data_IF_194639891896
#
_entry.id   IF_194639891896
#
_cell.length_a   1.000
_cell.length_b   1.000
_cell.length_c   1.000
_cell.angle_alpha   90.00
_cell.angle_beta   90.00
_cell.angle_gamma   90.00
#
_symmetry.space_group_name_H-M   'P 1'
#
loop_
_entity.id
_entity.type
_entity.pdbx_description
1 polymer ?
#
# COMPACT_ATOMS: atom_id res chain seq x y z
N UNK A 1 -22.04 65.85 8.52
CA UNK A 1 -21.29 64.76 9.21
C UNK A 1 -21.47 63.46 8.36
N UNK A 2 -20.00 62.62 8.23
CA UNK A 2 -20.16 61.75 7.34
C UNK A 2 -19.38 61.08 8.14
N UNK A 3 -20.32 60.13 9.02
CA UNK A 3 -19.26 59.18 9.91
C UNK A 3 -19.01 57.71 8.70
N UNK A 4 -17.70 57.58 8.60
CA UNK A 4 -17.47 56.58 7.96
C UNK A 4 -18.22 55.03 8.41
N UNK A 5 -18.13 54.15 7.63
CA UNK A 5 -18.57 52.57 8.40
C UNK A 5 -17.46 52.32 8.77
N UNK A 6 -17.46 51.81 10.08
CA UNK A 6 -16.37 51.06 11.07
C UNK A 6 -16.18 50.06 10.20
N UNK A 7 -14.20 49.78 10.09
CA UNK A 7 -13.80 48.69 9.34
C UNK A 7 -14.36 47.51 10.56
N UNK A 8 -15.08 46.57 9.42
CA UNK A 8 -14.83 45.12 10.20
C UNK A 8 -13.71 44.46 10.75
N UNK A 9 -13.39 43.99 11.79
CA UNK A 9 -12.31 43.53 12.26
C UNK A 9 -11.74 42.49 11.29
N UNK A 10 -10.36 42.40 10.79
CA UNK A 10 -9.83 41.26 9.95
C UNK A 10 -9.72 40.07 11.04
N UNK A 11 -11.04 39.16 10.02
CA UNK A 11 -11.36 37.83 10.40
C UNK A 11 -10.34 37.28 10.90
N UNK A 12 -10.14 36.79 11.93
CA UNK A 12 -8.56 35.80 12.20
C UNK A 12 -9.07 34.30 11.93
N UNK A 13 -7.85 33.98 11.26
CA UNK A 13 -8.39 32.59 10.51
C UNK A 13 -8.86 31.43 11.53
N UNK A 14 -10.09 31.27 11.24
CA UNK A 14 -10.75 30.39 12.19
C UNK A 14 -9.93 29.15 12.31
N UNK A 15 -9.37 28.47 13.39
CA UNK A 15 -8.63 27.25 13.57
C UNK A 15 -8.98 26.48 12.72
N UNK A 16 -8.54 25.85 11.96
CA UNK A 16 -9.10 24.21 11.24
C UNK A 16 -9.84 23.52 11.52
N UNK A 17 -10.78 23.55 11.27
CA UNK A 17 -12.16 22.68 12.05
C UNK A 17 -11.26 21.30 11.89
N UNK A 18 -11.36 20.69 13.27
CA UNK A 18 -10.60 19.39 13.58
C UNK A 18 -11.44 18.42 13.58
N UNK A 19 -10.95 17.59 12.73
CA UNK A 19 -11.95 16.17 12.45
C UNK A 19 -11.79 15.54 13.69
N UNK A 20 -13.62 15.48 13.79
CA UNK A 20 -14.23 14.48 14.71
C UNK A 20 -13.84 13.30 14.57
N UNK A 21 -14.09 12.74 13.37
CA UNK A 21 -14.37 11.39 13.13
C UNK A 21 -13.11 10.98 11.80
N UNK A 22 -12.69 9.54 11.93
CA UNK A 22 -11.63 9.40 10.79
C UNK A 22 -12.33 9.69 9.64
N UNK A 23 -11.73 9.98 9.02
CA UNK A 23 -11.99 10.30 7.46
C UNK A 23 -12.10 8.53 6.75
N UNK A 24 -13.46 8.56 5.86
CA UNK A 24 -13.31 7.41 4.51
C UNK A 24 -12.10 7.69 4.17
N UNK A 25 -11.37 8.07 3.35
CA UNK A 25 -10.17 8.14 3.36
C UNK A 25 -8.92 7.29 3.67
N UNK A 26 -8.68 7.52 5.11
CA UNK A 26 -7.77 6.67 6.15
C UNK A 26 -8.55 5.46 6.10
N UNK A 27 -9.38 5.09 6.36
CA UNK A 27 -10.29 3.46 5.95
C UNK A 27 -10.01 3.14 5.66
N UNK A 28 -10.18 3.90 4.02
CA UNK A 28 -10.29 3.19 2.38
C UNK A 28 -8.13 2.41 2.35
N UNK A 29 -7.50 3.42 2.51
CA UNK A 29 -6.40 3.49 2.72
C UNK A 29 -5.87 2.05 3.65
N UNK A 30 -7.00 1.97 4.75
CA UNK A 30 -6.11 0.62 5.79
C UNK A 30 -7.21 -0.94 5.29
N UNK A 31 -8.37 -0.55 4.71
CA UNK A 31 -8.92 -1.54 3.85
C UNK A 31 -7.94 -2.22 2.91
N UNK A 32 -7.40 -1.11 1.94
CA UNK A 32 -6.52 -1.65 0.98
C UNK A 32 -4.95 -2.34 1.58
N UNK A 33 -4.65 -1.52 2.58
CA UNK A 33 -3.46 -2.27 3.25
C UNK A 33 -3.65 -3.94 3.71
N UNK A 34 -4.87 -3.86 4.42
CA UNK A 34 -5.02 -4.85 4.41
C UNK A 34 -5.20 -6.11 3.23
N UNK A 35 -5.97 -5.66 2.32
CA UNK A 35 -6.47 -6.61 1.16
C UNK A 35 -4.58 -6.58 0.65
N UNK A 36 -3.76 -5.72 0.85
CA UNK A 36 -2.66 -5.91 -0.05
C UNK A 36 -1.90 -6.89 0.93
N UNK A 37 -1.93 -7.04 2.54
CA UNK A 37 -1.29 -8.09 3.29
C UNK A 37 -1.88 -9.54 2.62
N UNK A 38 -3.33 -9.71 2.91
CA UNK A 38 -3.94 -10.97 2.39
C UNK A 38 -3.14 -11.11 1.03
N UNK A 39 -3.55 -10.17 0.01
CA UNK A 39 -2.96 -10.62 -1.20
C UNK A 39 -1.60 -11.04 -1.64
N UNK A 40 -0.58 -11.14 -0.69
CA UNK A 40 0.94 -10.93 -0.87
C UNK A 40 0.81 -12.48 -0.17
N UNK A 41 0.01 -12.48 1.17
CA UNK A 41 0.49 -14.07 1.72
C UNK A 41 -0.73 -14.99 1.12
N UNK A 42 -1.60 -15.07 0.62
CA UNK A 42 -1.70 -15.94 -0.68
C UNK A 42 -1.61 -16.10 -1.68
N UNK A 43 -0.97 -14.95 -2.80
CA UNK A 43 -0.34 -15.11 -3.95
C UNK A 43 0.76 -14.55 -4.00
N UNK A 44 1.69 -13.80 -3.49
CA UNK A 44 2.96 -13.69 -3.00
C UNK A 44 3.53 -15.09 -2.72
N UNK A 45 3.22 -15.49 -1.72
CA UNK A 45 4.02 -16.76 -1.26
C UNK A 45 3.98 -17.64 -2.60
N UNK A 46 2.43 -18.05 -2.55
CA UNK A 46 2.32 -18.85 -3.68
C UNK A 46 3.29 -18.98 -4.90
N UNK A 47 2.60 -17.63 -5.26
CA UNK A 47 3.52 -17.38 -6.90
C UNK A 47 5.10 -17.13 -6.71
N UNK A 48 5.45 -16.78 -5.46
CA UNK A 48 7.09 -16.34 -5.61
C UNK A 48 7.79 -18.06 -5.22
N UNK A 49 6.71 -18.94 -4.57
CA UNK A 49 7.25 -20.31 -4.92
C UNK A 49 7.12 -21.30 -5.85
N UNK A 50 6.03 -20.81 -6.60
CA UNK A 50 5.78 -22.11 -7.53
C UNK A 50 6.67 -21.66 -8.91
N UNK A 51 7.06 -19.69 -8.84
CA UNK A 51 7.81 -19.50 -9.78
C UNK A 51 9.22 -19.99 -9.44
N UNK A 52 9.70 -20.06 -8.53
CA UNK A 52 11.41 -21.07 -8.61
C UNK A 52 11.25 -22.18 -8.84
N UNK A 53 9.88 -22.62 -8.16
CA UNK A 53 9.97 -24.53 -8.79
C UNK A 53 10.03 -24.51 -10.94
N UNK A 54 9.32 -23.53 -11.17
CA UNK A 54 9.36 -23.20 -12.90
C UNK A 54 10.20 -22.91 -13.72
N UNK A 55 11.27 -22.10 -13.04
CA UNK A 55 12.26 -21.14 -13.46
C UNK A 55 13.51 -22.20 -13.74
N UNK A 56 14.18 -22.01 -14.85
CA UNK A 56 15.42 -22.63 -15.83
C UNK A 56 16.49 -22.87 -14.71
N UNK A 57 16.10 -22.13 -13.49
CA UNK A 57 17.48 -22.82 -12.74
C UNK A 57 17.68 -24.10 -12.04
N UNK A 58 15.96 -24.86 -12.59
CA UNK A 58 15.57 -25.55 -11.75
C UNK A 58 15.91 -26.85 -12.70
N UNK A 59 16.30 -26.77 -14.28
CA UNK A 59 16.42 -27.44 -15.59
C UNK A 59 17.23 -29.42 -14.77
N UNK A 60 16.49 -30.16 -14.62
CA UNK A 60 16.83 -31.12 -14.15
C UNK A 60 17.28 -32.00 -15.37
N UNK A 61 17.05 -31.53 -16.25
CA UNK A 61 18.18 -31.87 -17.34
C UNK A 61 19.50 -31.87 -17.94
N UNK A 62 20.27 -30.98 -16.84
CA UNK A 62 21.68 -30.53 -17.38
C UNK A 62 22.39 -31.06 -16.09
N UNK A 63 21.70 -31.60 -15.26
CA UNK A 63 22.62 -32.25 -13.66
C UNK A 63 23.60 -33.33 -13.61
N UNK A 64 24.72 -32.51 -14.06
CA UNK A 64 26.02 -34.06 -13.41
C UNK A 64 25.68 -34.25 -12.25
N UNK A 65 25.36 -36.08 -12.12
CA UNK A 65 24.37 -36.12 -10.78
C UNK A 65 24.91 -36.27 -9.44
N UNK A 66 25.70 -35.56 -8.97
CA UNK A 66 26.37 -35.50 -7.82
C UNK A 66 27.03 -34.42 -6.75
N UNK A 67 27.53 -34.08 -7.54
CA UNK A 67 28.59 -32.34 -7.08
C UNK A 67 27.41 -31.22 -6.92
N UNK A 68 27.02 -30.87 -8.36
CA UNK A 68 25.63 -30.00 -8.77
C UNK A 68 24.52 -29.71 -8.35
N UNK A 69 24.52 -30.93 -8.11
CA UNK A 69 22.68 -31.10 -7.09
C UNK A 69 22.94 -30.74 -5.84
N UNK A 70 23.86 -30.63 -5.01
CA UNK A 70 24.09 -30.14 -3.48
C UNK A 70 24.42 -28.77 -3.11
N UNK A 71 24.93 -28.30 -4.27
CA UNK A 71 25.29 -26.80 -4.55
C UNK A 71 23.88 -26.26 -5.10
N UNK A 72 23.33 -26.87 -5.97
CA UNK A 72 22.15 -26.32 -6.95
C UNK A 72 20.92 -26.05 -5.60
N UNK A 73 20.39 -27.56 -4.90
CA UNK A 73 19.80 -27.34 -3.84
C UNK A 73 20.14 -25.87 -2.44
N UNK A 74 21.72 -26.14 -2.18
CA UNK A 74 21.81 -25.10 -1.32
C UNK A 74 21.54 -23.52 -1.61
N UNK A 75 21.88 -23.17 -3.02
CA UNK A 75 21.51 -22.07 -3.70
C UNK A 75 20.26 -21.66 -3.91
N UNK A 76 19.29 -23.07 -4.25
CA UNK A 76 18.02 -22.68 -4.00
C UNK A 76 17.21 -22.34 -2.83
N UNK A 77 17.51 -23.43 -1.78
CA UNK A 77 17.38 -23.19 -0.25
C UNK A 77 17.70 -21.50 0.33
N UNK A 78 18.78 -21.02 -0.03
CA UNK A 78 19.10 -19.67 0.36
C UNK A 78 18.07 -19.09 -0.57
N UNK A 79 17.49 -19.07 -2.01
CA UNK A 79 16.96 -18.23 -2.40
C UNK A 79 15.60 -18.08 -1.94
N UNK A 80 15.51 -19.29 -1.26
CA UNK A 80 13.72 -19.65 -1.02
C UNK A 80 13.74 -18.70 0.43
N UNK A 81 14.54 -19.17 1.53
CA UNK A 81 14.77 -18.58 2.65
C UNK A 81 14.70 -16.79 2.57
N UNK A 82 15.61 -16.28 1.79
CA UNK A 82 15.28 -14.80 1.49
C UNK A 82 14.10 -14.74 1.04
N UNK A 83 13.17 -15.13 -0.04
CA UNK A 83 12.08 -14.94 -0.44
C UNK A 83 11.21 -14.93 0.88
N UNK A 84 11.07 -16.00 1.29
CA UNK A 84 10.51 -16.12 2.40
C UNK A 84 10.36 -15.23 3.51
N UNK A 85 11.58 -14.96 3.95
CA UNK A 85 11.84 -13.70 4.99
C UNK A 85 11.75 -12.58 4.63
N UNK A 86 12.01 -12.58 3.32
CA UNK A 86 11.25 -11.03 3.09
C UNK A 86 9.90 -10.70 2.51
N UNK A 87 9.17 -11.85 2.30
CA UNK A 87 7.48 -11.63 2.51
C UNK A 87 7.37 -11.50 3.91
N UNK A 88 8.04 -12.58 5.12
CA UNK A 88 7.16 -11.91 6.28
C UNK A 88 7.79 -11.09 6.88
N UNK A 89 8.34 -10.42 6.55
CA UNK A 89 9.16 -9.33 6.91
C UNK A 89 8.32 -7.61 6.12
N UNK A 90 7.87 -8.11 4.95
CA UNK A 90 6.45 -6.98 4.02
C UNK A 90 5.06 -7.34 4.84
N UNK A 91 4.91 -8.40 5.34
CA UNK A 91 3.78 -8.93 6.03
C UNK A 91 3.69 -8.46 7.42
N UNK A 92 5.02 -8.13 8.01
CA UNK A 92 5.12 -7.60 9.51
C UNK A 92 5.13 -5.99 9.36
N UNK A 93 5.46 -5.34 8.38
CA UNK A 93 5.30 -3.82 7.52
C UNK A 93 4.21 -3.49 7.66
N UNK A 94 3.28 -4.34 6.66
CA UNK A 94 1.90 -4.00 6.77
C UNK A 94 1.05 -4.04 7.53
N UNK A 95 1.32 -4.54 8.83
CA UNK A 95 0.37 -4.79 9.16
C UNK A 95 0.50 -3.43 10.82
N UNK A 96 1.70 -3.93 10.81
CA UNK A 96 2.32 -2.18 11.67
C UNK A 96 1.91 -0.86 11.38
N UNK A 97 1.74 -1.28 9.48
CA UNK A 97 1.55 0.45 8.86
C UNK A 97 -0.09 0.49 9.18
N UNK A 98 -0.81 -0.53 8.75
CA UNK A 98 -1.99 -0.53 8.90
C UNK A 98 -3.19 0.05 10.17
N UNK A 99 -2.17 -0.30 11.37
CA UNK A 99 -2.60 0.03 12.23
C UNK A 99 -2.03 1.44 13.13
N UNK A 100 -1.12 1.82 12.66
CA UNK A 100 -0.15 3.42 12.92
C UNK A 100 -1.00 4.23 11.86
N UNK A 101 -1.37 3.94 10.59
CA UNK A 101 -2.33 4.91 9.79
C UNK A 101 -3.54 5.00 10.29
N UNK A 102 -4.43 4.47 11.37
CA UNK A 102 -5.96 4.40 11.98
C UNK A 102 -5.54 5.47 13.08
N UNK A 103 -3.94 5.41 13.85
CA UNK A 103 -3.63 6.16 14.54
C UNK A 103 -3.30 7.65 14.75
N UNK A 104 -3.25 7.72 12.84
CA UNK A 104 -2.91 9.31 12.21
C UNK A 104 -1.61 9.71 12.60
N UNK A 105 -0.18 8.63 12.57
CA UNK A 105 0.91 8.89 12.99
C UNK A 105 1.46 9.22 11.55
N UNK A 106 1.82 10.22 11.55
CA UNK A 106 2.76 11.28 10.05
C UNK A 106 3.56 10.43 9.49
N UNK A 107 4.54 9.48 10.40
CA UNK A 107 5.99 8.68 9.78
C UNK A 107 5.04 7.81 9.01
N UNK A 108 4.23 7.01 9.57
CA UNK A 108 2.73 5.81 8.72
C UNK A 108 2.71 6.26 7.73
N UNK A 109 2.14 7.81 7.31
CA UNK A 109 1.57 8.01 5.87
C UNK A 109 2.93 7.95 4.88
N UNK A 110 4.03 8.64 5.38
CA UNK A 110 5.12 8.61 4.81
C UNK A 110 5.68 7.70 3.95
N UNK A 111 5.81 6.83 5.20
CA UNK A 111 6.69 5.42 5.18
C UNK A 111 5.66 4.09 3.73
N UNK A 112 4.04 4.83 4.33
CA UNK A 112 3.41 3.77 3.10
C UNK A 112 2.97 4.48 1.97
N UNK A 113 3.52 5.73 1.91
CA UNK A 113 3.82 5.77 0.71
C UNK A 113 5.07 6.00 -0.23
N UNK A 114 5.79 5.79 0.25
CA UNK A 114 7.13 5.19 0.17
C UNK A 114 7.23 4.32 -0.46
N UNK A 115 6.63 3.14 0.32
CA UNK A 115 6.34 1.51 0.09
C UNK A 115 5.41 1.54 -1.13
N UNK A 116 4.29 1.98 -1.43
CA UNK A 116 3.33 1.97 -2.36
C UNK A 116 3.99 2.70 -3.79
N UNK A 117 5.10 3.15 -3.52
CA UNK A 117 5.38 4.25 -4.86
C UNK A 117 6.81 3.05 -5.35
N UNK A 118 7.66 2.82 -4.32
CA UNK A 118 8.39 1.43 -4.21
C UNK A 118 7.34 0.01 -5.12
N UNK A 119 6.60 -0.22 -4.94
CA UNK A 119 6.00 -1.48 -5.15
C UNK A 119 5.12 -0.73 -6.49
N UNK A 120 4.78 0.29 -6.99
CA UNK A 120 4.44 0.43 -8.55
C UNK A 120 5.27 0.65 -9.53
N UNK A 121 6.68 1.48 -8.68
CA UNK A 121 7.85 1.48 -9.62
C UNK A 121 8.47 -0.21 -10.29
N UNK A 122 8.79 -1.44 -8.96
CA UNK A 122 9.05 -2.15 -9.19
C UNK A 122 7.92 -2.95 -10.29
N UNK A 123 6.37 -2.70 -10.11
CA UNK A 123 5.63 -3.47 -10.75
C UNK A 123 6.05 -3.27 -12.49
N UNK A 124 6.18 -2.00 -12.47
CA UNK A 124 6.39 -1.53 -14.18
C UNK A 124 8.02 -1.66 -14.64
N UNK A 125 8.93 -1.71 -13.80
CA UNK A 125 10.27 -2.44 -14.33
C UNK A 125 9.67 -3.83 -13.84
N UNK A 126 9.47 -4.46 -13.94
CA UNK A 126 8.90 -5.85 -14.00
C UNK A 126 8.18 -6.42 -14.90
N UNK A 127 7.30 -5.64 -15.29
CA UNK A 127 6.62 -5.51 -17.30
C UNK A 127 7.56 -5.48 -17.91
N UNK A 128 8.68 -4.29 -18.19
CA UNK A 128 9.12 -3.85 -18.79
C UNK A 128 10.53 -4.84 -18.80
N UNK A 129 11.13 -4.97 -18.04
CA UNK A 129 11.94 -6.90 -18.55
C UNK A 129 11.57 -8.21 -18.74
N UNK A 130 10.51 -8.22 -18.45
CA UNK A 130 9.26 -9.14 -18.75
C UNK A 130 8.75 -9.26 -20.48
N UNK A 131 8.53 -7.89 -20.97
CA UNK A 131 8.62 -7.69 -22.40
C UNK A 131 10.22 -7.63 -22.87
N UNK A 132 10.83 -7.20 -22.41
CA UNK A 132 12.54 -7.44 -23.19
C UNK A 132 13.03 -8.89 -23.22
N UNK A 133 13.15 -9.45 -22.36
CA UNK A 133 13.76 -11.06 -22.46
C UNK A 133 12.96 -11.56 -23.21
N UNK A 134 11.50 -11.79 -23.61
CA UNK A 134 10.79 -11.59 -24.98
C UNK A 134 11.27 -11.29 -26.15
N UNK A 135 12.38 -11.43 -26.88
CA UNK A 135 12.62 -11.20 -28.04
C UNK A 135 12.00 -11.56 -29.51
N UNK A 136 10.68 -12.10 -29.09
CA UNK A 136 9.96 -12.98 -29.85
C UNK A 136 9.07 -11.30 -30.16
N UNK A 137 9.52 -10.64 -31.40
CA UNK A 137 8.61 -9.51 -31.76
C UNK A 137 7.29 -10.73 -32.06
N UNK A 138 6.34 -10.38 -31.58
CA UNK A 138 5.16 -10.84 -32.16
C UNK A 138 4.64 -12.29 -31.06
N UNK A 139 5.58 -12.64 -30.62
CA UNK A 139 4.63 -13.69 -29.24
C UNK A 139 3.54 -12.38 -28.74
N UNK A 140 2.50 -13.64 -28.52
CA UNK A 140 1.14 -13.05 -28.01
C UNK A 140 1.31 -12.99 -26.62
N UNK A 141 1.61 -11.59 -26.02
CA UNK A 141 2.03 -11.35 -24.31
C UNK A 141 1.20 -11.96 -23.66
N UNK A 142 1.64 -12.85 -22.94
CA UNK A 142 0.78 -13.45 -21.77
C UNK A 142 -0.28 -12.02 -21.16
N UNK A 143 -1.22 -12.34 -21.33
CA UNK A 143 -2.28 -11.73 -21.18
C UNK A 143 -2.76 -11.48 -20.13
N UNK A 144 -2.50 -13.23 -19.33
CA UNK A 144 -2.77 -13.10 -17.56
C UNK A 144 -1.50 -12.35 -16.86
N UNK A 145 -0.56 -12.58 -17.09
CA UNK A 145 0.44 -12.07 -16.30
C UNK A 145 0.55 -10.38 -16.55
N UNK A 146 0.26 -9.54 -17.08
CA UNK A 146 -0.66 -8.35 -18.02
C UNK A 146 -1.49 -8.15 -17.09
N UNK A 147 -2.52 -8.80 -17.08
CA UNK A 147 -3.79 -8.44 -16.10
C UNK A 147 -3.46 -8.48 -14.77
N UNK A 148 -2.72 -9.39 -13.93
CA UNK A 148 -2.15 -9.85 -12.75
C UNK A 148 -1.43 -8.55 -12.48
N UNK A 149 -0.40 -8.46 -12.80
CA UNK A 149 0.31 -7.27 -12.96
C UNK A 149 -0.41 -5.95 -12.66
N UNK A 150 -1.22 -5.19 -13.71
CA UNK A 150 -2.24 -4.14 -13.54
C UNK A 150 -3.35 -4.43 -12.52
N UNK A 151 -3.98 -5.58 -11.44
CA UNK A 151 -4.61 -5.91 -11.02
C UNK A 151 -3.78 -5.76 -9.59
N UNK A 152 -2.18 -6.28 -9.86
CA UNK A 152 -1.52 -5.91 -7.80
C UNK A 152 -1.16 -4.48 -8.85
N UNK A 153 -1.44 -3.73 -9.14
CA UNK A 153 -1.13 -2.33 -8.97
C UNK A 153 -2.02 -1.64 -9.01
N UNK A 154 -3.19 -2.04 -9.05
CA UNK A 154 -4.04 -0.76 -8.98
C UNK A 154 -4.48 -0.70 -7.44
N UNK A 155 -4.17 -1.49 -6.30
CA UNK A 155 -4.40 -1.56 -5.04
C UNK A 155 -3.22 -0.36 -4.44
N UNK A 156 -1.74 -0.47 -4.49
CA UNK A 156 -1.18 0.39 -4.05
C UNK A 156 -1.36 1.49 -4.95
N UNK A 157 -1.92 1.92 -6.07
CA UNK A 157 -2.26 3.43 -6.66
C UNK A 157 -3.31 4.17 -5.98
N UNK A 158 -4.37 3.28 -5.56
CA UNK A 158 -5.74 3.63 -4.65
C UNK A 158 -5.77 4.34 -3.54
N UNK A 159 -4.44 3.63 -3.19
CA UNK A 159 -4.42 3.48 -1.52
C UNK A 159 -3.35 4.94 -1.68
N UNK A 160 -2.64 4.85 -2.15
CA UNK A 160 -1.52 6.27 -2.41
C UNK A 160 -2.64 7.82 -3.04
N UNK A 161 -4.16 7.41 -4.02
CA UNK A 161 -4.95 8.60 -4.12
C UNK A 161 -5.24 8.83 -2.88
N UNK A 162 -6.50 7.56 -1.86
CA UNK A 162 -6.85 7.87 -0.66
C UNK A 162 -5.55 8.67 0.26
N UNK A 163 -4.53 8.70 0.50
CA UNK A 163 -3.60 9.53 1.16
C UNK A 163 -3.36 11.03 0.82
N UNK A 164 -2.73 10.95 -0.59
CA UNK A 164 -3.17 12.73 -1.31
C UNK A 164 -4.41 12.86 -0.65
N UNK A 165 -5.58 12.67 -0.69
CA UNK A 165 -6.55 13.01 0.06
C UNK A 165 -6.52 14.71 0.69
N UNK A 166 -6.99 15.56 0.89
CA UNK A 166 -7.19 16.88 1.75
C UNK A 166 -8.11 16.45 3.26
N UNK A 167 -8.36 15.33 3.49
CA UNK A 167 -9.33 15.21 4.25
C UNK A 167 -7.82 14.06 5.32
N UNK A 168 -7.29 13.36 4.24
CA UNK A 168 -6.48 12.23 5.23
C UNK A 168 -5.11 13.47 5.51
N UNK A 169 -4.99 14.21 4.87
CA UNK A 169 -3.70 15.36 5.36
C UNK A 169 -3.88 15.72 6.40
N UNK A 170 -5.20 16.55 6.86
CA UNK A 170 -5.50 16.82 7.66
C UNK A 170 -5.78 16.21 9.10
N UNK A 171 -6.28 14.96 8.93
CA UNK A 171 -6.09 13.57 10.00
C UNK A 171 -4.98 13.81 10.11
N UNK A 172 -3.81 13.64 9.27
CA UNK A 172 -2.33 13.03 9.82
C UNK A 172 -1.75 14.00 10.52
N UNK A 173 -2.02 15.78 9.91
CA UNK A 173 -1.50 16.82 10.54
C UNK A 173 -2.37 17.18 11.88
N UNK A 174 -3.29 16.65 12.24
CA UNK A 174 -3.71 16.76 13.65
C UNK A 174 -3.25 15.94 14.05
N UNK A 175 -2.27 14.87 14.12
CA UNK A 175 -2.29 13.34 14.90
C UNK A 175 -3.08 12.33 14.92
N UNK A 176 -4.08 12.16 14.32
CA UNK A 176 -5.17 11.64 14.14
C UNK A 176 -5.98 11.68 15.61
N UNK A 177 -5.96 10.53 16.39
CA UNK A 177 -7.25 10.40 17.59
C UNK A 177 -6.58 11.26 18.80
N UNK A 178 -5.40 11.32 18.82
CA UNK A 178 -4.54 12.27 20.01
C UNK A 178 -5.05 13.28 20.46
N UNK A 179 -5.51 14.21 19.67
CA UNK A 179 -6.19 15.73 20.15
C UNK A 179 -7.60 15.33 20.39
N UNK A 180 -8.39 14.40 20.38
CA UNK A 180 -9.30 13.87 20.41
C UNK A 180 -9.64 12.83 22.11
N UNK A 181 -8.74 12.27 22.55
CA UNK A 181 -8.41 11.53 23.92
C UNK A 181 -8.97 12.48 24.59
N UNK A 182 -8.91 13.31 24.73
CA UNK A 182 -9.22 14.71 26.01
C UNK A 182 -10.14 15.49 25.92
N UNK A 183 -11.45 14.97 25.10
CA UNK A 183 -12.83 15.55 24.73
C UNK A 183 -13.65 15.05 25.46
N UNK A 184 -14.51 15.15 25.78
CA UNK A 184 -16.10 14.59 26.44
C UNK A 184 -16.70 13.78 24.50
N UNK A 185 -17.35 12.44 25.10
CA UNK A 185 -17.67 11.40 24.13
C UNK A 185 -18.81 12.89 23.26
N UNK A 186 -18.71 12.89 22.56
CA UNK A 186 -19.39 13.93 21.53
C UNK A 186 -20.91 13.29 20.81
N UNK A 187 -21.92 13.46 21.35
CA UNK A 187 -23.41 12.65 20.52
C UNK A 187 -23.04 12.97 19.22
N UNK A 188 -23.34 11.43 18.59
CA UNK A 188 -23.50 11.77 17.18
C UNK A 188 -24.26 13.05 16.71
N UNK A 189 -23.29 13.36 15.56
CA UNK A 189 -24.62 14.31 14.89
C UNK A 189 -25.70 14.28 14.52
N UNK A 190 -27.06 14.76 14.97
CA UNK A 190 -28.54 14.23 15.07
C UNK A 190 -28.86 14.54 13.26
N UNK A 191 -29.01 13.14 13.19
CA UNK A 191 -29.46 12.83 11.69
C UNK A 191 -30.20 13.87 11.47
N UNK A 192 -30.56 14.60 10.70
CA UNK A 192 -32.02 15.10 10.41
C UNK A 192 -32.37 14.12 9.96
N UNK A 193 -33.91 13.28 10.84
CA UNK A 193 -34.81 12.44 10.36
C UNK A 193 -35.44 12.77 9.16
N UNK A 194 -35.22 12.03 8.13
CA UNK A 194 -35.72 12.19 7.42
C UNK A 194 -37.10 11.52 6.38
N UNK A 195 -38.05 12.39 7.18
CA UNK A 195 -39.59 11.45 7.01
C UNK A 195 -39.41 11.56 5.76
N UNK A 196 -40.00 10.29 5.33
CA UNK A 196 -40.77 9.73 4.14
C UNK A 196 -42.27 9.81 4.18
#
# INVERSE_FOLDING_TARGET
MYTPPAATPPSSPLPPELLHRKPGTVTAAQVMLWLQFSFLICCGAGGGLTALFWSDALNFSDLEFERDLSQGFENLAAVVTIVIAATIALVILFGILAVKIGAGRRWAQITTIAVMLLAFVSGFIGIYTGFEASNDVGAPADGTRLIWTLLSLAMPLVTLICLFTGSANQWFRQKGRDPLKGLPPQSPPAMPYRSY
#
